data_IF_346357403175
#
_entry.id   IF_346357403175
#
_cell.length_a   1.000
_cell.length_b   1.000
_cell.length_c   1.000
_cell.angle_alpha   90.00
_cell.angle_beta   90.00
_cell.angle_gamma   90.00
#
_symmetry.space_group_name_H-M   'P 1'
#
loop_
_entity.id
_entity.type
_entity.pdbx_description
1 polymer ?
#
# COMPACT_ATOMS: atom_id res chain seq x y z
N UNK A 1 6.49 15.72 -18.68
CA UNK A 1 5.47 16.48 -17.93
C UNK A 1 5.32 15.81 -16.92
N UNK A 2 5.63 15.38 -15.53
CA UNK A 2 4.90 14.57 -14.28
C UNK A 2 4.12 15.19 -13.79
N UNK A 3 2.91 14.69 -13.64
CA UNK A 3 1.70 14.88 -13.29
C UNK A 3 1.84 13.84 -11.36
N UNK A 4 1.21 14.92 -10.80
CA UNK A 4 1.41 14.08 -9.20
C UNK A 4 0.26 13.12 -9.44
N UNK A 5 0.00 12.21 -8.63
CA UNK A 5 -1.22 11.82 -8.32
C UNK A 5 -2.22 12.70 -7.53
N UNK A 6 -3.15 13.36 -7.92
CA UNK A 6 -3.72 14.54 -7.03
C UNK A 6 -4.63 13.59 -6.96
N UNK A 7 -5.83 13.38 -5.41
CA UNK A 7 -6.21 12.05 -5.72
C UNK A 7 -7.76 12.63 -5.83
N UNK A 8 -7.83 13.62 -6.81
CA UNK A 8 -9.35 13.95 -7.62
C UNK A 8 -9.71 12.84 -8.95
N UNK A 9 -10.87 12.62 -8.71
CA UNK A 9 -11.45 12.13 -10.00
C UNK A 9 -11.33 12.95 -11.20
N UNK A 10 -10.85 12.14 -12.38
CA UNK A 10 -10.83 12.68 -13.66
C UNK A 10 -12.01 12.27 -14.41
N UNK A 11 -12.97 12.62 -14.64
CA UNK A 11 -13.97 12.24 -15.49
C UNK A 11 -13.82 12.29 -16.77
N UNK A 12 -14.18 11.51 -17.66
CA UNK A 12 -14.14 11.40 -19.50
C UNK A 12 -14.40 12.90 -19.84
N UNK A 13 -14.08 13.30 -20.85
CA UNK A 13 -14.03 14.69 -21.54
C UNK A 13 -15.49 14.99 -22.10
N UNK A 14 -15.89 13.65 -22.37
CA UNK A 14 -16.75 13.38 -23.58
C UNK A 14 -18.12 12.99 -22.90
N UNK A 15 -18.27 12.13 -21.87
CA UNK A 15 -19.42 11.93 -21.20
C UNK A 15 -19.44 12.85 -19.60
N UNK A 16 -18.11 13.26 -18.72
CA UNK A 16 -18.49 14.14 -17.83
C UNK A 16 -18.44 13.02 -16.78
N UNK A 17 -18.34 11.26 -17.25
CA UNK A 17 -18.36 10.56 -16.26
C UNK A 17 -17.24 9.20 -16.30
N UNK A 18 -17.35 8.52 -15.34
CA UNK A 18 -16.88 7.05 -15.56
C UNK A 18 -17.08 6.70 -16.97
N UNK A 19 -15.65 6.28 -17.95
CA UNK A 19 -16.28 5.52 -18.94
C UNK A 19 -15.29 4.40 -19.03
N UNK A 20 -15.75 3.50 -19.59
CA UNK A 20 -14.99 2.13 -20.31
C UNK A 20 -14.74 2.40 -21.42
N UNK A 21 -13.55 2.63 -22.16
CA UNK A 21 -13.51 2.69 -24.23
C UNK A 21 -13.43 1.45 -24.37
N UNK A 22 -13.55 1.80 -25.45
CA UNK A 22 -13.97 0.44 -26.53
C UNK A 22 -13.11 -0.58 -26.74
N UNK A 23 -11.97 -0.14 -26.10
CA UNK A 23 -11.12 -1.58 -25.99
C UNK A 23 -10.97 -1.84 -24.61
N UNK A 24 -11.90 -1.51 -23.82
CA UNK A 24 -11.98 -1.78 -22.85
C UNK A 24 -11.09 -1.26 -21.29
N UNK A 25 -10.53 -0.46 -21.64
CA UNK A 25 -9.67 0.79 -20.78
C UNK A 25 -10.33 1.28 -19.96
N UNK A 26 -10.34 1.69 -18.72
CA UNK A 26 -10.75 2.77 -18.35
C UNK A 26 -10.38 4.14 -18.68
N UNK A 27 -11.02 4.86 -19.54
CA UNK A 27 -10.69 6.51 -18.74
C UNK A 27 -9.98 7.40 -18.16
N UNK A 28 -8.78 7.85 -18.21
CA UNK A 28 -7.85 8.38 -16.91
C UNK A 28 -8.16 7.51 -15.56
N UNK A 29 -8.35 6.69 -14.89
CA UNK A 29 -8.46 5.95 -13.93
C UNK A 29 -6.87 5.05 -13.36
N UNK A 30 -5.95 5.79 -14.11
CA UNK A 30 -4.46 5.29 -13.41
C UNK A 30 -4.14 5.45 -11.91
N UNK A 31 -5.01 6.21 -11.31
CA UNK A 31 -4.37 6.46 -10.11
C UNK A 31 -5.53 6.40 -9.32
N UNK A 32 -6.63 7.49 -9.54
CA UNK A 32 -7.63 7.72 -8.81
C UNK A 32 -8.30 7.12 -8.30
N UNK A 33 -8.97 6.00 -8.47
CA UNK A 33 -10.19 5.30 -8.11
C UNK A 33 -9.40 3.94 -7.39
N UNK A 34 -8.12 3.55 -6.94
CA UNK A 34 -7.30 2.80 -6.04
C UNK A 34 -7.22 4.07 -5.14
N UNK A 35 -7.18 4.89 -5.20
CA UNK A 35 -7.05 6.31 -3.81
C UNK A 35 -8.15 6.60 -3.34
N UNK A 36 -9.51 6.18 -4.35
CA UNK A 36 -11.12 6.65 -3.73
C UNK A 36 -11.32 5.07 -2.46
N UNK A 37 -10.73 4.44 -2.81
CA UNK A 37 -11.44 3.16 -1.57
C UNK A 37 -10.87 3.93 -0.38
N UNK A 38 -11.98 2.95 0.48
CA UNK A 38 -11.95 2.90 1.92
C UNK A 38 -10.35 2.65 2.53
N UNK A 39 -9.72 3.43 3.39
CA UNK A 39 -8.15 3.23 3.58
C UNK A 39 -8.05 2.68 5.05
N UNK A 40 -7.82 1.51 4.81
CA UNK A 40 -7.60 0.97 6.09
C UNK A 40 -6.17 1.28 6.96
N UNK A 41 -5.86 2.34 8.02
CA UNK A 41 -4.77 2.81 8.39
C UNK A 41 -4.66 1.88 9.60
N UNK A 42 -3.23 1.72 9.55
CA UNK A 42 -2.16 1.14 10.69
C UNK A 42 -1.65 2.42 11.54
N UNK A 43 -1.97 3.53 12.52
CA UNK A 43 -1.32 4.92 12.94
C UNK A 43 -0.26 3.96 14.32
N UNK A 44 0.95 4.18 14.17
CA UNK A 44 2.27 3.70 14.99
C UNK A 44 2.52 4.83 15.66
N UNK A 45 2.64 4.66 16.89
CA UNK A 45 3.34 6.30 18.00
C UNK A 45 4.16 4.95 18.97
N UNK A 46 5.57 5.70 19.45
CA UNK A 46 6.73 5.26 19.84
C UNK A 46 7.82 4.67 19.08
N UNK A 47 7.40 4.64 17.73
CA UNK A 47 8.31 4.24 17.04
C UNK A 47 9.40 5.24 17.22
N UNK A 48 10.84 4.16 16.84
CA UNK A 48 12.11 5.11 16.71
C UNK A 48 12.07 5.70 14.86
N UNK A 49 11.70 7.22 14.91
CA UNK A 49 11.67 7.72 13.55
C UNK A 49 13.00 7.83 13.12
N UNK A 50 13.47 7.68 13.56
CA UNK A 50 15.21 8.56 13.00
C UNK A 50 15.93 6.88 12.23
N UNK A 51 15.83 5.86 13.05
CA UNK A 51 16.04 5.02 12.58
C UNK A 51 15.31 4.10 11.80
N UNK A 52 14.06 3.98 11.56
CA UNK A 52 13.43 3.05 10.68
C UNK A 52 13.70 4.48 9.34
N UNK A 53 13.36 5.58 9.10
CA UNK A 53 13.85 6.77 8.31
C UNK A 53 15.40 6.21 7.29
N UNK A 54 16.20 6.09 8.50
CA UNK A 54 17.26 5.36 8.09
C UNK A 54 17.12 4.07 7.28
N UNK A 55 16.66 3.50 8.06
CA UNK A 55 16.35 2.29 6.71
C UNK A 55 15.86 2.21 4.92
N UNK A 56 15.08 3.13 5.59
CA UNK A 56 14.75 3.39 3.99
C UNK A 56 14.75 4.96 3.28
N UNK A 57 16.03 5.26 3.59
CA UNK A 57 16.77 6.04 3.05
C UNK A 57 17.84 5.34 2.23
N UNK A 58 18.57 4.51 3.29
CA UNK A 58 19.52 3.53 3.05
C UNK A 58 18.83 2.27 1.35
N UNK A 59 17.49 2.17 1.77
CA UNK A 59 16.68 0.87 0.42
C UNK A 59 16.56 2.49 -0.57
N UNK A 60 16.13 3.37 -0.68
CA UNK A 60 15.98 4.72 -1.49
C UNK A 60 17.46 4.96 -1.97
N UNK A 61 18.16 5.25 -1.43
CA UNK A 61 20.02 5.12 -1.75
C UNK A 61 20.33 4.13 -3.12
N UNK A 62 20.12 3.09 -2.64
CA UNK A 62 20.25 1.52 -3.45
C UNK A 62 19.32 1.22 -4.58
N UNK A 63 18.08 1.89 -4.63
CA UNK A 63 17.48 2.05 -6.10
C UNK A 63 18.04 2.99 -6.76
N UNK A 64 18.69 4.04 -6.12
CA UNK A 64 19.04 5.49 -7.10
C UNK A 64 20.61 5.08 -7.88
N UNK A 65 20.90 4.20 -6.95
CA UNK A 65 22.41 3.47 -7.32
C UNK A 65 22.27 2.47 -8.63
N UNK A 66 21.09 1.87 -8.41
CA UNK A 66 21.03 0.70 -9.22
C UNK A 66 21.04 1.17 -10.92
N UNK A 67 22.07 0.94 -11.87
CA UNK A 67 22.27 0.94 -13.16
C UNK A 67 21.09 0.80 -13.88
N UNK A 68 20.55 1.62 -15.06
CA UNK A 68 19.39 1.01 -16.24
C UNK A 68 19.59 -0.32 -16.52
N UNK A 69 18.33 -1.47 -16.23
CA UNK A 69 18.36 -1.96 -17.07
C UNK A 69 18.50 -2.48 -18.75
N UNK A 70 19.65 -2.96 -19.17
CA UNK A 70 20.36 -2.79 -20.96
C UNK A 70 19.06 -2.85 -21.55
N UNK A 71 18.05 -4.28 -21.31
CA UNK A 71 17.39 -4.21 -22.55
C UNK A 71 15.88 -3.41 -22.14
N UNK A 72 15.70 -3.03 -21.10
CA UNK A 72 14.83 -1.94 -21.03
C UNK A 72 15.27 -1.17 -19.70
N UNK A 73 16.12 0.20 -20.44
CA UNK A 73 16.21 1.02 -19.59
C UNK A 73 15.20 1.90 -18.84
N UNK A 74 13.89 1.98 -19.26
CA UNK A 74 12.73 2.64 -18.49
C UNK A 74 12.15 1.94 -17.39
N UNK A 75 12.90 0.69 -16.94
CA UNK A 75 11.83 -0.07 -15.83
C UNK A 75 13.00 -0.34 -14.86
N UNK A 76 12.89 -0.64 -13.46
CA UNK A 76 14.10 -0.60 -12.31
C UNK A 76 14.34 -1.96 -12.77
N UNK A 77 15.78 -1.98 -12.66
CA UNK A 77 15.75 -3.35 -12.91
C UNK A 77 16.13 -4.49 -11.79
N UNK A 78 16.10 -3.94 -10.95
CA UNK A 78 15.79 -4.93 -9.68
C UNK A 78 14.45 -4.80 -9.14
N UNK A 79 13.18 -4.78 -9.89
CA UNK A 79 12.17 -4.82 -9.41
C UNK A 79 11.54 -5.96 -9.94
N UNK A 80 10.63 -7.11 -9.01
CA UNK A 80 10.15 -8.06 -8.89
C UNK A 80 8.68 -7.87 -8.21
N UNK A 81 7.72 -8.31 -8.58
CA UNK A 81 6.43 -8.46 -7.40
C UNK A 81 6.82 -8.60 -6.20
N UNK A 82 7.91 -9.85 -5.90
CA UNK A 82 8.25 -10.44 -4.91
C UNK A 82 9.81 -9.60 -4.11
N UNK A 83 9.88 -8.48 -4.97
CA UNK A 83 11.04 -7.97 -4.21
C UNK A 83 11.23 -6.62 -4.72
N UNK A 84 11.38 -5.60 -3.84
CA UNK A 84 11.82 -4.19 -4.43
C UNK A 84 10.44 -3.16 -4.65
N UNK A 85 8.93 -4.03 -4.83
CA UNK A 85 7.85 -3.28 -4.49
C UNK A 85 7.61 -2.77 -3.05
N UNK A 86 7.10 -1.72 -3.55
CA UNK A 86 6.25 -0.77 -2.76
C UNK A 86 6.22 -1.89 -1.19
N UNK A 87 5.01 -2.11 -1.54
CA UNK A 87 4.60 -4.15 -0.27
C UNK A 87 6.14 -4.41 -0.07
N UNK A 88 6.72 -4.93 -0.44
CA UNK A 88 8.45 -5.46 0.19
C UNK A 88 8.55 -4.42 0.66
N UNK A 89 9.57 -3.77 0.57
CA UNK A 89 10.37 -2.42 0.93
C UNK A 89 9.48 -2.41 2.39
N UNK A 90 8.52 -2.05 2.26
CA UNK A 90 7.86 -1.51 3.79
C UNK A 90 7.91 -2.93 4.43
N UNK A 91 7.39 -3.88 4.01
CA UNK A 91 7.75 -4.96 5.20
C UNK A 91 9.19 -5.24 5.34
N UNK A 92 10.29 -5.18 4.35
CA UNK A 92 11.36 -5.91 4.52
C UNK A 92 12.18 -4.89 5.50
N UNK A 93 11.33 -3.37 5.56
CA UNK A 93 12.02 -2.10 6.63
C UNK A 93 11.98 -2.51 7.79
N UNK A 94 10.16 -2.94 8.05
CA UNK A 94 9.69 -3.05 9.39
C UNK A 94 10.43 -4.24 9.79
N UNK A 95 10.95 -5.96 8.98
CA UNK A 95 11.22 -6.74 9.44
C UNK A 95 12.93 -6.34 10.31
N UNK A 96 13.59 -5.64 9.04
CA UNK A 96 15.02 -4.77 9.50
C UNK A 96 15.02 -3.58 11.13
N UNK A 97 13.89 -3.13 10.95
CA UNK A 97 13.73 -2.57 11.93
C UNK A 97 13.54 -3.32 13.61
N UNK A 98 12.77 -4.41 13.43
CA UNK A 98 12.32 -5.39 14.87
C UNK A 98 11.36 -5.94 14.45
N UNK A 99 10.37 -6.14 13.43
CA UNK A 99 9.24 -6.48 13.67
C UNK A 99 9.26 -8.11 12.76
N UNK A 100 9.41 -9.42 13.16
CA UNK A 100 10.26 -10.49 12.96
C UNK A 100 9.18 -11.01 12.07
N UNK A 101 7.18 -11.08 12.92
CA UNK A 101 6.53 -11.59 12.39
C UNK A 101 5.26 -11.15 10.89
N UNK A 102 6.34 -10.46 10.47
CA UNK A 102 5.24 -9.64 9.13
C UNK A 102 5.57 -10.32 7.76
N UNK A 103 4.25 -10.37 7.18
CA UNK A 103 4.54 -11.98 6.00
C UNK A 103 3.85 -10.98 4.79
N UNK A 104 3.84 -11.36 3.60
CA UNK A 104 3.04 -11.12 2.47
C UNK A 104 3.98 -9.91 1.52
N UNK A 105 3.64 -10.31 -0.12
CA UNK A 105 3.86 -9.37 -1.19
C UNK A 105 2.84 -8.60 -1.81
N UNK A 106 1.50 -9.18 -1.59
CA UNK A 106 0.64 -8.25 -1.81
C UNK A 106 -0.26 -7.39 -0.59
N UNK A 107 -0.41 -6.21 -1.02
CA UNK A 107 -0.55 -5.20 -0.40
C UNK A 107 -1.86 -5.60 0.63
N UNK A 108 -2.75 -6.30 0.48
CA UNK A 108 -4.01 -6.41 1.37
C UNK A 108 -3.14 -7.79 2.71
N UNK A 109 -2.47 -8.79 1.77
CA UNK A 109 -2.12 -9.61 2.95
C UNK A 109 -1.32 -8.91 3.92
N UNK A 110 -0.07 -8.29 3.19
CA UNK A 110 1.18 -7.98 3.98
C UNK A 110 0.52 -6.82 4.87
N UNK A 111 -0.46 -5.94 4.97
CA UNK A 111 -1.70 -5.11 5.91
C UNK A 111 -2.05 -5.88 6.96
N UNK A 112 -2.71 -6.95 6.63
CA UNK A 112 -3.34 -7.53 7.53
C UNK A 112 -2.05 -8.45 8.50
N UNK A 113 -1.27 -8.63 7.92
CA UNK A 113 0.01 -9.12 8.28
C UNK A 113 0.70 -8.28 9.73
N UNK A 114 0.67 -7.25 8.89
CA UNK A 114 1.40 -6.07 9.54
C UNK A 114 0.80 -6.00 10.78
N UNK A 115 -0.27 -5.54 11.02
CA UNK A 115 -1.43 -4.99 11.45
C UNK A 115 -1.52 -6.02 12.90
N UNK A 116 -1.94 -7.17 12.43
CA UNK A 116 -1.52 -7.99 13.44
C UNK A 116 -0.03 -8.46 14.78
N UNK A 117 1.27 -8.26 13.60
CA UNK A 117 2.25 -8.65 14.43
C UNK A 117 2.42 -7.41 15.26
N UNK A 118 1.98 -6.24 14.87
CA UNK A 118 2.06 -4.82 15.49
C UNK A 118 1.15 -4.48 16.68
N UNK A 119 0.05 -5.33 16.76
CA UNK A 119 -0.52 -5.33 18.10
C UNK A 119 -0.48 -6.55 18.89
N UNK A 120 0.23 -7.58 18.62
CA UNK A 120 0.95 -8.33 19.29
C UNK A 120 2.18 -8.16 20.32
N UNK A 121 3.55 -7.38 19.42
CA UNK A 121 4.56 -6.89 19.70
C UNK A 121 4.45 -4.96 20.60
N UNK A 122 3.13 -4.64 20.37
CA UNK A 122 3.04 -3.31 20.93
C UNK A 122 3.08 -3.33 22.67
N UNK A 123 2.95 -4.23 23.33
CA UNK A 123 3.39 -3.70 24.94
C UNK A 123 5.03 -3.95 25.05
N UNK A 124 5.68 -4.82 23.95
CA UNK A 124 7.35 -5.46 24.38
C UNK A 124 8.13 -4.08 23.88
N UNK A 125 7.38 -3.31 22.67
CA UNK A 125 8.28 -2.63 22.57
C UNK A 125 7.67 -0.98 22.77
N UNK A 126 6.96 -0.85 23.56
CA UNK A 126 6.58 0.56 24.04
C UNK A 126 5.72 1.23 22.85
N UNK A 127 5.09 0.65 22.05
CA UNK A 127 4.32 0.99 21.03
C UNK A 127 3.05 1.11 21.26
N UNK A 128 2.58 2.34 21.10
CA UNK A 128 0.89 2.79 20.45
C UNK A 128 0.40 2.37 19.18
N UNK A 129 -0.39 1.16 19.14
CA UNK A 129 -0.81 1.05 17.72
C UNK A 129 -2.49 0.95 17.66
N UNK A 130 -2.87 1.81 16.94
CA UNK A 130 -4.16 2.48 16.34
C UNK A 130 -4.74 1.76 15.21
N UNK A 131 -5.86 1.01 14.55
CA UNK A 131 -6.24 0.64 13.62
C UNK A 131 -7.34 1.51 13.59
N UNK A 132 -7.72 2.11 12.27
CA UNK A 132 -8.95 2.80 12.10
C UNK A 132 -9.03 2.52 10.52
N UNK A 133 -10.50 2.92 9.88
CA UNK A 133 -10.59 3.05 8.23
C UNK A 133 -10.88 4.39 7.78
N UNK A 134 -10.09 5.11 6.85
CA UNK A 134 -11.04 6.47 6.57
C UNK A 134 -11.96 6.19 5.38
N UNK A 135 -13.00 6.50 5.18
CA UNK A 135 -14.10 6.67 4.48
C UNK A 135 -13.46 6.72 2.68
N UNK A 136 -14.36 6.01 2.18
CA UNK A 136 -14.00 5.95 0.94
C UNK A 136 -14.61 7.32 0.09
N UNK A 137 -13.78 7.98 -0.70
CA UNK A 137 -14.13 9.34 -1.45
C UNK A 137 -14.99 9.13 -2.88
N UNK A 138 -16.51 9.04 -2.31
CA UNK A 138 -17.63 9.19 -3.02
C UNK A 138 -17.63 10.40 -4.23
N UNK A 139 -17.90 10.02 -5.31
CA UNK A 139 -17.65 11.06 -6.49
C UNK A 139 -19.29 10.82 -6.78
N UNK A 140 -20.62 11.29 -7.80
CA UNK A 140 -21.08 10.97 -8.33
C UNK A 140 -21.15 10.33 -9.66
N UNK A 141 -19.92 10.63 -10.66
CA UNK A 141 -19.27 10.50 -11.74
C UNK A 141 -19.06 9.29 -11.88
N UNK A 142 -18.60 8.04 -10.48
CA UNK A 142 -17.95 6.62 -10.13
C UNK A 142 -18.96 5.76 -9.68
N UNK A 143 -18.76 4.69 -10.07
CA UNK A 143 -19.54 3.69 -8.68
C UNK A 143 -18.14 3.54 -7.90
N UNK A 144 -18.88 2.83 -6.73
CA UNK A 144 -17.90 2.58 -5.35
C UNK A 144 -16.94 1.71 -5.36
N UNK A 145 -15.97 2.04 -5.20
CA UNK A 145 -14.84 1.36 -5.28
C UNK A 145 -14.87 0.00 -3.89
N UNK A 146 -14.21 -0.92 -4.67
CA UNK A 146 -14.18 -2.65 -3.80
C UNK A 146 -12.90 -2.58 -2.73
N UNK A 147 -13.35 -3.14 -1.90
CA UNK A 147 -12.15 -3.79 -1.63
C UNK A 147 -11.08 -4.97 -1.96
N UNK A 148 -9.93 -5.29 -2.08
CA UNK A 148 -9.21 -6.74 -2.24
C UNK A 148 -10.01 -7.57 -1.44
N UNK A 149 -10.09 -8.86 -1.74
CA UNK A 149 -10.08 -9.76 -0.93
C UNK A 149 -8.32 -10.35 -0.51
N UNK A 150 -8.02 -10.94 0.83
CA UNK A 150 -7.04 -11.54 1.08
C UNK A 150 -7.19 -12.68 0.50
N UNK A 151 -5.78 -12.68 -0.19
CA UNK A 151 -5.13 -13.91 -1.02
C UNK A 151 -5.16 -14.69 -0.06
N UNK A 152 -4.49 -14.90 1.29
CA UNK A 152 -3.82 -15.82 1.87
C UNK A 152 -4.97 -16.24 3.05
N UNK A 153 -5.33 -17.38 3.31
CA UNK A 153 -6.71 -18.02 3.97
C UNK A 153 -6.37 -17.77 5.50
N UNK A 154 -5.13 -18.01 5.86
CA UNK A 154 -4.75 -17.23 7.07
C UNK A 154 -4.88 -15.54 7.61
N UNK A 155 -5.03 -14.89 6.49
CA UNK A 155 -5.27 -13.55 7.25
C UNK A 155 -6.94 -13.41 6.84
N UNK A 156 -7.46 -14.50 6.41
CA UNK A 156 -8.89 -14.54 6.83
C UNK A 156 -9.42 -14.49 8.27
N UNK A 157 -9.10 -15.60 9.10
CA UNK A 157 -8.66 -15.52 10.79
C UNK A 157 -8.52 -14.18 10.72
N UNK A 158 -7.26 -13.48 10.82
CA UNK A 158 -6.68 -12.31 11.38
C UNK A 158 -7.59 -11.51 11.21
N UNK A 159 -7.99 -11.04 10.00
CA UNK A 159 -8.74 -9.82 9.12
C UNK A 159 -10.15 -10.12 10.43
N UNK A 160 -10.57 -11.24 10.43
CA UNK A 160 -11.85 -11.61 11.88
C UNK A 160 -11.56 -10.69 12.96
N UNK A 161 -10.60 -11.00 13.47
CA UNK A 161 -9.83 -10.71 15.01
C UNK A 161 -9.83 -8.97 14.93
N UNK A 162 -9.69 -8.74 13.47
CA UNK A 162 -8.95 -7.46 13.65
C UNK A 162 -10.27 -6.49 13.64
N UNK A 163 -10.84 -6.79 13.15
CA UNK A 163 -12.15 -6.14 12.85
C UNK A 163 -13.21 -5.98 14.06
N UNK A 164 -13.17 -6.77 15.28
CA UNK A 164 -13.51 -6.19 16.70
C UNK A 164 -12.76 -5.35 17.26
N UNK A 165 -11.28 -4.75 16.81
CA UNK A 165 -10.62 -3.50 16.84
C UNK A 165 -10.70 -2.48 16.44
N UNK A 166 -11.59 -2.65 15.54
CA UNK A 166 -11.20 -1.11 14.21
C UNK A 166 -12.61 -0.56 14.48
#
# INVERSE_FOLDING_TARGET
MYRPALGEFAPSPTTGKFEILEDGTAYYDKFGRNFMRGIHVIRLEGIDVDRLSGIYHNELNTIHATPPNPDQPEKYRDFSFYKRSCTTLIRDGLLKYGFQKIRGFLPRDFFISAANSLMKTQKEMGLTVQLYNRPQLKVPEAPYSKNSFPMNPMNWIRLKKLQGMI
#
